data_IF_688893244346
#
_entry.id   IF_688893244346
#
_cell.length_a   1.000
_cell.length_b   1.000
_cell.length_c   1.000
_cell.angle_alpha   90.00
_cell.angle_beta   90.00
_cell.angle_gamma   90.00
#
_symmetry.space_group_name_H-M   'P 1'
#
loop_
_entity.id
_entity.type
_entity.pdbx_description
1 polymer ?
#
# COMPACT_ATOMS: atom_id res chain seq x y z
N UNK A 1 -10.48 -15.76 -17.85
CA UNK A 1 -10.58 -14.32 -18.72
C UNK A 1 -9.52 -13.88 -18.43
N UNK A 2 -8.18 -13.03 -19.20
CA UNK A 2 -7.55 -12.17 -18.60
C UNK A 2 -8.11 -10.97 -18.18
N UNK A 3 -7.06 -10.61 -17.49
CA UNK A 3 -7.77 -9.32 -16.56
C UNK A 3 -7.66 -8.32 -16.73
N UNK A 4 -8.47 -7.17 -17.36
CA UNK A 4 -8.14 -6.02 -17.50
C UNK A 4 -8.28 -4.93 -16.61
N UNK A 5 -7.75 -3.89 -16.16
CA UNK A 5 -7.52 -2.83 -15.20
C UNK A 5 -8.67 -1.99 -15.59
N UNK A 6 -9.81 -2.07 -14.90
CA UNK A 6 -10.41 -1.35 -15.22
C UNK A 6 -10.37 0.06 -14.37
N UNK A 7 -10.76 1.29 -15.27
CA UNK A 7 -10.82 2.65 -14.57
C UNK A 7 -12.08 3.18 -15.26
N UNK A 8 -13.15 3.19 -14.10
CA UNK A 8 -13.97 4.13 -13.98
C UNK A 8 -14.27 5.88 -14.11
N UNK A 9 -14.27 6.86 -14.70
CA UNK A 9 -14.00 7.77 -14.43
C UNK A 9 -12.85 8.84 -14.12
N UNK A 10 -11.58 8.12 -14.22
CA UNK A 10 -10.13 8.48 -13.66
C UNK A 10 -10.34 7.79 -12.12
N UNK A 11 -11.61 6.92 -11.63
CA UNK A 11 -11.60 6.15 -10.31
C UNK A 11 -11.29 4.55 -10.81
N UNK A 12 -10.02 3.88 -9.57
CA UNK A 12 -9.94 2.79 -9.49
C UNK A 12 -10.85 2.08 -8.60
N UNK A 13 -11.35 1.12 -9.52
CA UNK A 13 -12.40 -0.44 -9.08
C UNK A 13 -11.77 -1.39 -9.88
N UNK A 14 -11.05 -2.24 -8.95
CA UNK A 14 -11.05 -3.44 -8.95
C UNK A 14 -11.52 -4.72 -8.41
N UNK A 15 -11.97 -4.10 -6.70
CA UNK A 15 -11.88 -5.38 -5.98
C UNK A 15 -13.64 -5.77 -5.68
N UNK A 16 -13.56 -6.81 -4.84
CA UNK A 16 -15.33 -7.10 -4.57
C UNK A 16 -15.61 -6.32 -3.17
N UNK A 17 -16.39 -6.35 -3.38
CA UNK A 17 -16.55 -5.35 -2.27
C UNK A 17 -18.06 -5.43 -1.69
N UNK A 18 -18.55 -6.48 -1.90
CA UNK A 18 -20.17 -7.00 -1.78
C UNK A 18 -20.78 -6.31 -1.07
N UNK A 19 -20.23 -6.73 0.36
CA UNK A 19 -20.43 -7.62 1.52
C UNK A 19 -19.71 -6.37 2.77
N UNK A 20 -18.92 -5.36 2.15
CA UNK A 20 -17.87 -4.49 2.85
C UNK A 20 -18.41 -3.36 2.64
N UNK A 21 -18.21 -2.44 4.59
CA UNK A 21 -19.40 -1.35 4.19
C UNK A 21 -18.08 0.54 4.06
N UNK A 22 -16.86 -0.27 3.88
CA UNK A 22 -15.69 0.54 3.32
C UNK A 22 -15.75 1.65 2.35
N UNK A 23 -14.67 2.79 2.12
CA UNK A 23 -14.74 3.01 1.12
C UNK A 23 -14.61 2.41 -0.43
N UNK A 24 -15.45 2.54 -1.34
CA UNK A 24 -15.91 1.94 -2.71
C UNK A 24 -14.75 2.16 -3.62
N UNK A 25 -14.05 3.43 -3.56
CA UNK A 25 -12.93 3.84 -4.23
C UNK A 25 -11.68 4.22 -4.18
N UNK A 26 -10.66 4.08 -4.73
CA UNK A 26 -9.43 4.35 -4.52
C UNK A 26 -8.76 5.27 -6.20
N UNK A 27 -8.15 6.12 -5.74
CA UNK A 27 -7.81 7.12 -6.50
C UNK A 27 -6.44 6.94 -6.00
N UNK A 28 -5.71 7.24 -6.90
CA UNK A 28 -3.97 7.58 -7.29
C UNK A 28 -3.76 9.00 -7.49
N UNK A 29 -3.02 9.79 -6.55
CA UNK A 29 -2.68 10.61 -6.69
C UNK A 29 -1.55 10.96 -7.98
N UNK A 30 -1.43 11.38 -8.73
CA UNK A 30 -0.32 11.66 -9.86
C UNK A 30 -0.45 13.68 -10.42
N UNK A 31 0.74 13.69 -10.93
CA UNK A 31 1.26 14.80 -11.44
C UNK A 31 -0.12 15.88 -12.03
N UNK A 32 -1.35 14.97 -12.35
CA UNK A 32 -2.52 15.37 -13.04
C UNK A 32 -3.71 16.15 -12.56
N UNK A 33 -3.48 15.38 -11.02
CA UNK A 33 -4.60 15.43 -10.17
C UNK A 33 -4.40 15.88 -9.11
N UNK A 34 -3.22 15.92 -7.94
CA UNK A 34 -2.69 16.68 -7.13
C UNK A 34 -2.94 17.85 -7.34
N UNK A 35 -3.10 18.74 -7.67
CA UNK A 35 -3.16 19.87 -7.96
C UNK A 35 -4.83 20.79 -7.75
N UNK A 36 -5.14 20.12 -8.10
CA UNK A 36 -6.85 19.78 -7.93
C UNK A 36 -7.47 19.52 -6.72
N UNK A 37 -6.18 18.44 -6.28
CA UNK A 37 -6.85 18.36 -4.67
C UNK A 37 -5.75 19.15 -4.09
N UNK A 38 -6.38 20.48 -4.21
CA UNK A 38 -6.14 21.34 -2.22
C UNK A 38 -6.62 20.08 -1.23
N UNK A 39 -5.69 19.85 -0.50
CA UNK A 39 -5.57 18.70 0.71
C UNK A 39 -7.33 19.29 1.81
N UNK A 40 -7.98 19.02 1.49
CA UNK A 40 -9.66 19.02 1.80
C UNK A 40 -9.74 18.47 3.30
N UNK A 41 -8.99 18.29 3.50
CA UNK A 41 -8.70 17.51 4.79
C UNK A 41 -7.84 18.08 5.82
N UNK A 42 -8.47 18.86 7.30
CA UNK A 42 -8.04 19.20 8.25
C UNK A 42 -6.56 18.59 8.45
N UNK A 43 -5.41 18.56 9.12
CA UNK A 43 -4.48 18.25 10.05
C UNK A 43 -4.55 17.19 10.50
N UNK A 44 -4.78 15.86 11.00
CA UNK A 44 -4.84 15.45 11.39
C UNK A 44 -6.17 14.42 11.11
N UNK A 45 -6.89 14.82 10.46
CA UNK A 45 -8.25 13.78 9.88
C UNK A 45 -7.69 12.53 9.12
N UNK A 46 -6.66 12.96 8.85
CA UNK A 46 -6.07 11.59 7.87
C UNK A 46 -4.51 11.20 8.01
N UNK A 47 -3.99 10.01 7.35
CA UNK A 47 -2.35 9.45 8.13
C UNK A 47 -2.19 8.97 6.82
N UNK A 48 -1.39 8.84 6.39
CA UNK A 48 -0.55 7.66 5.64
C UNK A 48 -0.06 6.19 6.09
N UNK A 49 -0.34 5.50 5.53
CA UNK A 49 0.20 4.18 5.64
C UNK A 49 1.43 3.75 4.81
N UNK A 50 2.74 3.66 5.38
CA UNK A 50 3.61 4.07 4.82
C UNK A 50 3.90 2.65 4.05
N UNK A 51 3.69 1.46 4.61
CA UNK A 51 3.93 0.23 3.44
C UNK A 51 2.90 -0.03 2.36
N UNK A 52 1.92 0.43 2.42
CA UNK A 52 1.24 0.62 0.94
C UNK A 52 0.44 1.62 0.50
N UNK A 53 1.47 2.85 0.75
CA UNK A 53 1.19 4.30 0.21
C UNK A 53 -0.08 5.08 0.29
N UNK A 54 -1.28 4.22 1.09
CA UNK A 54 -2.48 4.91 0.86
C UNK A 54 -2.23 6.10 1.98
N UNK A 55 -3.34 7.05 1.65
CA UNK A 55 -3.88 8.46 2.72
C UNK A 55 -5.31 7.60 3.12
N UNK A 56 -5.66 7.78 4.11
CA UNK A 56 -6.96 6.99 5.05
C UNK A 56 -7.35 7.95 6.41
N UNK A 57 -8.29 7.65 6.22
CA UNK A 57 -9.11 8.22 7.43
C UNK A 57 -8.04 7.96 8.77
N UNK A 58 -7.82 9.09 9.59
CA UNK A 58 -6.80 8.89 11.13
C UNK A 58 -7.58 8.39 11.75
N UNK A 59 -8.62 7.99 11.96
CA UNK A 59 -9.88 7.33 12.74
C UNK A 59 -9.68 5.42 12.60
N UNK A 60 -9.02 5.36 11.31
CA UNK A 60 -9.03 4.03 11.16
C UNK A 60 -7.36 3.45 11.32
N UNK A 61 -6.62 4.18 12.31
CA UNK A 61 -4.74 3.83 12.51
C UNK A 61 -5.46 3.82 14.17
N UNK A 62 -5.55 2.49 14.07
CA UNK A 62 -5.58 1.43 15.54
C UNK A 62 -4.62 1.26 15.95
N UNK A 63 -4.50 1.15 17.15
CA UNK A 63 -3.32 0.76 17.84
C UNK A 63 -2.09 -0.11 17.35
N UNK A 64 -2.96 -1.14 16.41
CA UNK A 64 -2.04 -2.22 16.40
C UNK A 64 -1.48 -1.53 14.89
N UNK A 65 -2.27 -0.83 13.85
CA UNK A 65 -1.96 -0.04 13.23
C UNK A 65 -0.48 0.54 13.02
N UNK A 66 -0.48 2.04 14.20
CA UNK A 66 -0.16 2.57 14.38
C UNK A 66 1.13 2.02 14.99
N UNK A 67 1.08 0.90 15.79
CA UNK A 67 2.40 0.30 16.22
C UNK A 67 3.25 -0.85 15.18
N UNK A 68 2.55 -0.57 14.10
CA UNK A 68 3.39 -1.21 12.44
C UNK A 68 3.96 0.03 11.95
N UNK A 69 3.21 1.03 11.70
CA UNK A 69 3.46 2.44 11.17
C UNK A 69 4.38 2.94 11.76
N UNK A 70 4.98 3.23 12.75
CA UNK A 70 6.15 3.38 13.96
C UNK A 70 6.96 2.72 13.29
N UNK A 71 7.17 1.41 13.25
CA UNK A 71 8.10 0.39 12.43
C UNK A 71 8.41 0.89 11.43
N UNK A 72 8.06 1.40 10.81
CA UNK A 72 7.96 1.35 9.04
C UNK A 72 8.79 3.06 9.20
N UNK A 73 8.04 3.93 10.12
CA UNK A 73 8.69 4.96 10.09
C UNK A 73 10.26 5.25 10.80
N UNK A 74 11.05 3.95 11.40
CA UNK A 74 12.35 3.67 12.35
C UNK A 74 12.80 3.29 11.07
N UNK A 75 12.81 2.12 10.38
CA UNK A 75 13.36 1.24 9.48
C UNK A 75 13.34 1.69 7.76
N UNK A 76 12.28 2.65 7.54
CA UNK A 76 12.80 3.46 6.14
C UNK A 76 12.32 5.00 6.40
N UNK A 77 13.62 5.70 6.68
CA UNK A 77 13.74 7.10 6.72
C UNK A 77 13.09 7.51 5.74
N UNK A 78 13.82 7.46 4.71
CA UNK A 78 13.08 8.19 3.53
C UNK A 78 11.64 8.17 3.36
N UNK A 79 11.18 6.89 3.27
CA UNK A 79 9.39 6.97 3.00
C UNK A 79 8.75 8.15 4.28
N UNK A 80 9.39 7.98 5.97
CA UNK A 80 8.74 8.70 6.43
C UNK A 80 9.45 10.06 6.37
N UNK A 81 10.38 10.33 5.33
CA UNK A 81 10.47 12.20 5.16
C UNK A 81 9.72 12.53 4.18
N UNK A 82 8.88 11.88 3.17
CA UNK A 82 7.87 11.94 2.61
C UNK A 82 6.47 12.03 3.01
N UNK A 83 6.21 11.50 4.30
CA UNK A 83 4.67 11.80 4.94
C UNK A 83 5.28 12.61 5.68
N UNK A 84 5.92 12.75 6.50
CA UNK A 84 6.54 14.28 7.42
C UNK A 84 6.39 15.42 6.27
N UNK A 85 7.37 15.36 5.28
CA UNK A 85 7.05 17.04 4.31
C UNK A 85 5.69 16.82 3.67
N UNK A 86 4.98 15.74 3.81
CA UNK A 86 3.71 15.83 2.60
C UNK A 86 4.00 15.84 1.37
N UNK A 87 5.18 15.35 1.24
CA UNK A 87 6.05 15.26 -0.70
C UNK A 87 5.06 14.61 -1.23
N UNK A 88 3.97 13.49 -0.96
CA UNK A 88 3.04 13.15 -1.47
C UNK A 88 1.73 14.03 -1.97
N UNK A 89 1.79 15.22 -1.60
CA UNK A 89 0.88 16.50 -2.21
C UNK A 89 1.20 17.13 -3.57
N UNK A 90 2.87 17.32 -3.24
CA UNK A 90 3.51 17.83 -4.22
C UNK A 90 3.49 17.23 -5.49
N UNK A 91 2.97 18.10 -6.20
CA UNK A 91 2.94 18.11 -8.13
C UNK A 91 4.54 17.57 -8.76
N UNK A 92 5.48 18.93 -7.76
CA UNK A 92 6.94 18.57 -8.35
C UNK A 92 7.39 17.20 -7.92
N UNK A 93 6.82 17.29 -6.90
CA UNK A 93 7.58 15.15 -6.20
C UNK A 93 7.03 14.31 -7.46
N UNK A 94 5.39 14.23 -7.17
CA UNK A 94 4.58 13.37 -7.94
C UNK A 94 4.75 13.78 -9.87
N UNK A 95 5.38 14.16 -10.06
CA UNK A 95 5.99 14.46 -11.35
C UNK A 95 7.73 13.65 -11.93
N UNK A 96 8.37 13.48 -11.13
CA UNK A 96 9.47 12.92 -10.81
C UNK A 96 9.33 11.28 -10.79
N UNK A 97 9.57 10.89 -11.84
CA UNK A 97 9.51 9.31 -12.43
C UNK A 97 10.84 8.47 -10.93
N UNK A 98 12.02 9.10 -10.59
CA UNK A 98 13.03 8.69 -10.04
C UNK A 98 13.07 8.96 -8.24
N UNK A 99 12.41 10.65 -8.11
CA UNK A 99 12.62 10.70 -6.86
C UNK A 99 12.37 9.99 -5.68
N UNK A 100 11.69 9.24 -5.35
CA UNK A 100 11.70 8.01 -4.23
C UNK A 100 11.16 6.78 -4.40
N UNK A 101 12.47 6.08 -4.61
CA UNK A 101 12.38 4.40 -5.32
C UNK A 101 11.94 3.87 -3.80
N UNK A 102 10.67 3.55 -3.66
CA UNK A 102 10.42 2.35 -2.01
C UNK A 102 11.10 1.29 -1.68
N UNK A 103 11.78 1.04 -1.20
CA UNK A 103 12.45 -0.38 -0.98
C UNK A 103 11.81 -1.48 -0.86
N UNK A 104 11.68 -2.33 -1.85
CA UNK A 104 11.04 -4.01 -1.61
C UNK A 104 11.74 -4.83 -1.38
N UNK A 105 12.44 -4.05 -0.20
CA UNK A 105 13.74 -5.45 0.19
C UNK A 105 12.94 -6.46 1.10
N UNK A 106 13.49 -7.51 1.05
CA UNK A 106 12.85 -8.41 2.00
C UNK A 106 12.00 -8.15 3.02
N UNK A 107 12.35 -7.29 4.31
CA UNK A 107 11.73 -6.88 5.26
C UNK A 107 10.74 -5.91 5.08
N UNK A 108 10.97 -5.59 3.63
CA UNK A 108 9.77 -4.55 3.60
C UNK A 108 8.58 -5.09 3.05
N UNK A 109 8.57 -6.43 1.92
CA UNK A 109 7.84 -6.93 1.61
C UNK A 109 6.99 -7.79 2.21
N UNK A 110 7.77 -8.84 3.20
CA UNK A 110 7.50 -9.78 4.19
C UNK A 110 6.47 -8.42 5.17
N UNK A 111 6.95 -7.56 5.57
CA UNK A 111 6.11 -6.62 6.29
C UNK A 111 4.85 -5.96 5.82
N UNK A 112 4.93 -6.13 4.87
CA UNK A 112 3.62 -5.57 4.42
C UNK A 112 2.27 -6.60 3.96
N UNK A 113 2.96 -7.58 2.97
CA UNK A 113 2.15 -8.81 2.92
C UNK A 113 1.57 -9.31 4.47
N UNK A 114 2.52 -9.15 5.78
CA UNK A 114 1.48 -9.54 6.76
C UNK A 114 0.68 -8.56 7.82
N UNK A 115 0.44 -6.99 7.09
CA UNK A 115 -0.21 -6.25 7.46
C UNK A 115 -1.17 -6.24 6.46
N UNK A 116 -1.41 -6.62 5.12
CA UNK A 116 -2.37 -6.38 4.37
C UNK A 116 -3.18 -7.90 4.67
N UNK A 117 -2.39 -8.85 5.14
CA UNK A 117 -3.32 -10.09 5.70
C UNK A 117 -4.01 -9.93 6.74
N UNK A 118 -3.46 -9.27 7.88
CA UNK A 118 -4.08 -8.57 9.23
C UNK A 118 -5.47 -7.70 8.66
N UNK A 119 -5.59 -6.97 8.00
CA UNK A 119 -6.20 -6.11 7.60
C UNK A 119 -7.17 -6.48 6.59
N UNK A 120 -7.39 -7.79 5.92
CA UNK A 120 -8.50 -8.01 5.53
C UNK A 120 -8.86 -9.22 6.60
N UNK A 121 -8.43 -9.76 7.35
CA UNK A 121 -8.86 -10.82 8.74
C UNK A 121 -9.40 -9.70 9.28
N UNK A 122 -9.36 -8.10 9.49
CA UNK A 122 -10.08 -7.59 10.35
C UNK A 122 -11.52 -7.14 9.53
N UNK A 123 -11.49 -6.99 8.43
CA UNK A 123 -12.34 -6.57 7.36
C UNK A 123 -13.63 -7.79 7.49
N UNK A 124 -12.73 -9.08 6.69
CA UNK A 124 -13.66 -10.57 7.38
C UNK A 124 -14.45 -10.16 8.29
N UNK A 125 -14.05 -10.33 9.35
CA UNK A 125 -14.28 -9.93 11.08
C UNK A 125 -15.43 -9.18 11.15
N UNK A 126 -15.11 -7.78 10.65
CA UNK A 126 -16.08 -6.93 10.88
C UNK A 126 -17.24 -6.54 9.93
N UNK A 127 -16.94 -7.05 8.56
CA UNK A 127 -17.75 -6.71 7.81
C UNK A 127 -17.30 -4.82 7.30
N UNK A 128 -16.06 -4.39 7.55
CA UNK A 128 -15.41 -2.94 7.69
C UNK A 128 -14.38 -3.21 6.89
N UNK A 129 -13.92 -1.93 5.88
CA UNK A 129 -12.35 -2.07 5.36
C UNK A 129 -12.27 -0.83 5.29
N UNK A 130 -10.51 -0.50 5.09
CA UNK A 130 -9.80 0.65 5.16
C UNK A 130 -9.69 1.51 3.70
N UNK A 131 -9.84 0.09 2.89
CA UNK A 131 -9.14 0.65 1.60
C UNK A 131 -9.74 -0.63 0.71
N UNK A 132 -10.16 -0.30 -0.53
CA UNK A 132 -10.71 -1.55 -1.71
C UNK A 132 -9.52 -2.46 -1.83
N UNK A 133 -8.12 -2.30 -1.81
CA UNK A 133 -6.95 -3.24 -1.81
C UNK A 133 -6.77 -3.93 -0.65
N UNK A 134 -7.37 -3.81 0.22
CA UNK A 134 -6.87 -4.43 2.18
C UNK A 134 -7.84 -5.82 1.56
N UNK A 135 -9.24 -5.61 0.88
CA UNK A 135 -9.81 -7.12 0.61
C UNK A 135 -9.62 -7.17 -1.28
N UNK A 136 -8.88 -7.20 -1.76
CA UNK A 136 -8.65 -7.91 -2.60
C UNK A 136 -8.40 -8.87 -2.81
N UNK A 137 -8.80 -10.16 -3.49
CA UNK A 137 -8.66 -10.98 -3.62
C UNK A 137 -7.37 -11.66 -4.11
N UNK A 138 -7.01 -10.97 -4.80
CA UNK A 138 -5.57 -11.04 -5.71
C UNK A 138 -4.17 -10.69 -4.92
N UNK A 139 -4.13 -9.43 -4.43
CA UNK A 139 -3.58 -9.00 -3.89
C UNK A 139 -3.22 -9.75 -2.32
N UNK A 140 -4.53 -10.64 -1.60
CA UNK A 140 -4.39 -11.45 -0.48
C UNK A 140 -3.77 -12.64 -0.58
N UNK A 141 -4.11 -13.06 -1.99
CA UNK A 141 -3.51 -14.45 -2.42
C UNK A 141 -2.17 -13.82 -3.11
N UNK A 142 -1.72 -13.19 -3.62
CA UNK A 142 -0.23 -12.85 -3.82
C UNK A 142 0.70 -12.45 -2.30
N UNK A 143 0.19 -11.94 -1.24
CA UNK A 143 0.38 -11.51 0.14
C UNK A 143 0.77 -13.33 0.45
N UNK A 144 0.28 -14.35 0.49
CA UNK A 144 0.13 -15.62 1.15
C UNK A 144 0.75 -16.08 -0.10
N UNK A 145 1.10 -16.69 -0.67
CA UNK A 145 1.89 -16.98 -2.41
C UNK A 145 3.40 -16.14 -1.56
N UNK A 146 3.73 -14.98 -1.44
CA UNK A 146 4.63 -14.67 -1.13
C UNK A 146 5.77 -15.43 0.27
N UNK A 147 4.71 -15.07 1.08
CA UNK A 147 5.00 -15.38 1.81
C UNK A 147 5.37 -16.76 2.59
N UNK A 148 4.58 -17.45 1.48
CA UNK A 148 5.04 -19.12 1.55
C UNK A 148 5.85 -19.41 0.97
N UNK A 149 6.49 -18.86 -0.41
CA UNK A 149 7.77 -18.89 -1.33
C UNK A 149 8.65 -18.22 -0.31
N UNK A 150 8.80 -17.44 0.75
CA UNK A 150 9.60 -17.24 1.34
C UNK A 150 9.77 -17.68 2.58
N UNK A 151 9.09 -18.76 3.39
CA UNK A 151 9.00 -19.36 4.70
C UNK A 151 9.09 -21.10 4.50
N UNK A 152 8.64 -21.18 3.02
CA UNK A 152 8.98 -22.46 2.88
C UNK A 152 9.93 -23.02 1.79
N UNK A 153 10.93 -22.40 1.60
CA UNK A 153 12.01 -22.63 0.87
C UNK A 153 12.80 -23.99 0.40
N UNK A 154 12.41 -24.71 1.29
CA UNK A 154 12.69 -26.53 1.26
C UNK A 154 11.88 -27.38 0.97
N UNK A 155 10.95 -26.99 0.98
CA UNK A 155 9.68 -28.41 0.56
C UNK A 155 9.80 -28.70 -1.30
N UNK A 156 8.97 -29.32 -1.53
CA UNK A 156 8.60 -29.19 -3.35
C UNK A 156 7.97 -28.38 -4.22
N UNK A 157 7.91 -27.08 -3.19
CA UNK A 157 7.59 -25.79 -3.41
C UNK A 157 8.56 -24.88 -4.13
N UNK A 158 8.31 -24.52 -5.34
CA UNK A 158 9.41 -23.74 -5.99
C UNK A 158 10.67 -23.33 -5.21
N UNK A 159 12.06 -23.49 -6.25
CA UNK A 159 12.81 -22.99 -5.77
C UNK A 159 13.16 -21.77 -5.60
N UNK A 160 13.89 -21.15 -4.30
CA UNK A 160 13.68 -20.10 -3.58
C UNK A 160 14.20 -19.01 -5.14
N UNK A 161 13.85 -17.47 -5.24
CA UNK A 161 14.13 -17.15 -6.14
C UNK A 161 15.56 -16.61 -5.63
N UNK A 162 16.79 -16.66 -7.11
CA UNK A 162 18.27 -16.43 -6.07
C UNK A 162 18.11 -15.27 -5.66
N UNK A 163 18.80 -15.16 -4.20
CA UNK A 163 19.20 -14.06 -3.42
C UNK A 163 19.20 -12.88 -4.38
N UNK A 164 18.82 -12.00 -4.58
CA UNK A 164 19.32 -10.62 -5.77
C UNK A 164 21.01 -10.42 -5.14
N UNK A 165 21.92 -9.99 -5.77
CA UNK A 165 23.02 -9.88 -5.78
C UNK A 165 23.26 -8.41 -5.73
N UNK A 166 21.98 -7.44 -5.60
CA UNK A 166 21.83 -6.19 -5.44
C UNK A 166 20.53 -5.80 -5.07
N UNK A 167 19.68 -6.43 -3.87
CA UNK A 167 18.61 -5.98 -3.20
C UNK A 167 17.77 -4.66 -3.28
N UNK A 168 19.01 -3.32 -3.44
CA UNK A 168 18.64 -1.70 -3.87
C UNK A 168 17.93 -2.20 -4.71
N UNK A 169 18.78 -2.43 -5.88
CA UNK A 169 18.63 -2.56 -7.40
C UNK A 169 17.82 -2.62 -8.16
N UNK A 170 17.05 -4.00 -7.69
CA UNK A 170 16.27 -5.22 -8.20
C UNK A 170 14.48 -4.95 -8.09
N UNK A 171 14.25 -4.73 -7.21
CA UNK A 171 12.47 -4.26 -6.90
C UNK A 171 12.62 -3.01 -6.32
N UNK A 172 13.13 -1.60 -6.43
CA UNK A 172 12.13 -0.17 -5.99
C UNK A 172 11.20 -0.12 -6.63
N UNK A 173 10.23 -0.26 -6.14
CA UNK A 173 9.05 0.69 -6.33
C UNK A 173 8.66 2.47 -6.78
N UNK A 174 8.72 2.94 -7.69
CA UNK A 174 8.04 4.35 -7.33
C UNK A 174 7.49 4.68 -6.09
N UNK A 175 7.24 5.92 -5.45
CA UNK A 175 6.00 6.11 -4.65
C UNK A 175 4.70 6.39 -5.36
N UNK A 176 4.00 6.24 -5.11
CA UNK A 176 2.54 6.06 -5.85
C UNK A 176 1.34 6.30 -4.70
N UNK A 177 1.00 7.54 -4.20
CA UNK A 177 0.25 7.50 -3.05
C UNK A 177 -1.30 7.68 -3.66
N UNK A 178 -1.68 6.63 -3.06
CA UNK A 178 -3.67 6.73 -2.89
C UNK A 178 -4.21 7.42 -2.38
N UNK A 179 -5.60 7.09 -2.46
CA UNK A 179 -6.33 7.49 -1.18
C UNK A 179 -7.43 7.04 -1.78
N UNK A 180 -8.01 6.44 -0.41
CA UNK A 180 -8.95 5.53 0.05
C UNK A 180 -10.39 6.54 0.67
N UNK A 181 -11.51 6.77 -0.17
CA UNK A 181 -12.97 7.04 0.35
C UNK A 181 -14.21 6.85 -0.12
#
# INVERSE_FOLDING_TARGET
MPFQQHFEKGIWIRYDLKDSEGPRYQLQFSRHNVSDWKNPYPDGEWAVRIDDQALIPASLMDADELRYQKWFRQRYPGMRDVVDNKDYLSKEFLSDPDRLKVPADWLFHQAHCILALRRYWKAKESGHHVCPRDIDHKHIHHCLDSLDEWFFIDGDMRKPPPKPIDYEAEWSLVWKTKVCW
#
